data_IF_770577112593
#
_entry.id   IF_770577112593
#
_cell.length_a   1.000
_cell.length_b   1.000
_cell.length_c   1.000
_cell.angle_alpha   90.00
_cell.angle_beta   90.00
_cell.angle_gamma   90.00
#
_symmetry.space_group_name_H-M   'P 1'
#
loop_
_entity.id
_entity.type
_entity.pdbx_description
1 polymer ?
#
# COMPACT_ATOMS: atom_id res chain seq x y z
N UNK A 1 4.72 24.39 -13.54
CA UNK A 1 4.53 23.93 -12.28
C UNK A 1 3.08 23.46 -11.62
N UNK A 2 2.78 22.22 -12.82
CA UNK A 2 1.28 21.48 -12.96
C UNK A 2 1.58 20.00 -12.27
N UNK A 3 2.52 19.17 -12.64
CA UNK A 3 2.68 17.59 -12.01
C UNK A 3 2.54 17.53 -10.88
N UNK A 4 3.44 17.95 -10.18
CA UNK A 4 4.10 17.59 -8.20
C UNK A 4 2.47 18.13 -7.47
N UNK A 5 1.87 18.91 -8.32
CA UNK A 5 0.50 19.74 -7.27
C UNK A 5 -0.85 18.56 -7.40
N UNK A 6 -0.83 18.01 -8.74
CA UNK A 6 -1.55 16.85 -9.31
C UNK A 6 -1.29 15.91 -8.18
N UNK A 7 0.09 15.61 -8.33
CA UNK A 7 0.39 14.30 -7.72
C UNK A 7 0.10 14.48 -6.07
N UNK A 8 0.63 15.47 -5.35
CA UNK A 8 0.22 15.93 -4.17
C UNK A 8 -1.44 15.68 -3.49
N UNK A 9 -2.40 16.57 -4.66
CA UNK A 9 -3.74 16.54 -4.61
C UNK A 9 -4.13 15.15 -4.21
N UNK A 10 -3.72 14.18 -5.45
CA UNK A 10 -4.33 12.61 -5.47
C UNK A 10 -3.67 11.48 -4.56
N UNK A 11 -2.49 11.85 -3.84
CA UNK A 11 -2.24 11.43 -2.82
C UNK A 11 -2.56 11.55 -1.44
N UNK A 12 -3.29 12.87 -1.27
CA UNK A 12 -4.39 13.55 0.14
C UNK A 12 -5.78 12.86 -0.77
N UNK A 13 -6.06 13.15 -1.65
CA UNK A 13 -7.55 12.57 -1.40
C UNK A 13 -7.44 10.99 -1.19
N UNK A 14 -6.32 10.05 -1.87
CA UNK A 14 -5.82 8.60 -1.67
C UNK A 14 -6.02 8.80 0.19
N UNK A 15 -4.88 9.62 0.58
CA UNK A 15 -5.47 9.07 2.01
C UNK A 15 -6.75 9.78 2.71
N UNK A 16 -7.40 10.78 2.19
CA UNK A 16 -8.70 10.83 2.70
C UNK A 16 -9.18 9.81 2.63
N UNK A 17 -9.52 9.18 1.59
CA UNK A 17 -10.28 7.62 0.78
C UNK A 17 -9.71 6.78 1.64
N UNK A 18 -8.46 6.69 2.24
CA UNK A 18 -7.95 5.75 3.47
C UNK A 18 -9.39 6.03 4.39
N UNK A 19 -8.99 7.03 5.13
CA UNK A 19 -10.27 7.04 6.22
C UNK A 19 -11.49 6.88 5.88
N UNK A 20 -11.63 7.22 4.88
CA UNK A 20 -13.04 7.06 3.96
C UNK A 20 -13.82 5.36 3.89
N UNK A 21 -12.74 4.92 3.63
CA UNK A 21 -13.20 3.33 3.08
C UNK A 21 -12.95 2.68 4.59
N UNK A 22 -11.86 2.75 5.40
CA UNK A 22 -11.86 2.55 6.85
C UNK A 22 -13.47 2.73 7.21
N UNK A 23 -13.99 3.53 7.05
CA UNK A 23 -15.46 3.65 7.98
C UNK A 23 -16.68 3.27 7.20
N UNK A 24 -16.25 3.35 5.46
CA UNK A 24 -17.95 2.69 4.87
C UNK A 24 -17.61 1.80 3.96
N UNK A 25 -16.78 1.07 4.08
CA UNK A 25 -16.54 -0.35 3.01
C UNK A 25 -16.90 -0.16 1.75
N UNK A 26 -17.46 0.38 1.10
CA UNK A 26 -18.24 0.41 -0.01
C UNK A 26 -17.52 0.57 -1.56
N UNK A 27 -16.14 1.71 -0.98
CA UNK A 27 -15.52 1.93 -2.74
C UNK A 27 -13.97 1.74 -2.21
N UNK A 28 -13.97 -0.08 -2.68
CA UNK A 28 -12.32 -0.61 -2.09
C UNK A 28 -11.58 -0.46 -3.54
N UNK A 29 -12.53 -1.00 -4.61
CA UNK A 29 -11.87 -1.57 -6.00
C UNK A 29 -11.37 0.20 -7.01
N UNK A 30 -11.81 1.10 -6.28
CA UNK A 30 -11.71 2.81 -7.26
C UNK A 30 -10.21 2.93 -5.95
N UNK A 31 -10.15 2.29 -4.65
CA UNK A 31 -8.72 2.60 -4.18
C UNK A 31 -7.97 1.96 -4.72
N UNK A 32 -7.86 1.03 -4.93
CA UNK A 32 -7.23 0.14 -5.72
C UNK A 32 -6.52 0.48 -6.94
N UNK A 33 -7.08 0.92 -7.95
CA UNK A 33 -6.99 1.68 -8.87
C UNK A 33 -6.11 3.11 -9.10
N UNK A 34 -6.29 4.11 -7.80
CA UNK A 34 -6.23 5.03 -7.42
C UNK A 34 -4.70 4.61 -7.33
N UNK A 35 -4.69 3.91 -6.06
CA UNK A 35 -3.06 3.24 -5.84
C UNK A 35 -2.23 2.66 -6.93
N UNK A 36 -2.59 2.40 -7.77
CA UNK A 36 -2.12 1.67 -9.02
C UNK A 36 -1.34 2.77 -9.85
N UNK A 37 -2.26 3.82 -9.79
CA UNK A 37 -1.75 5.20 -10.25
C UNK A 37 -0.85 5.84 -9.59
N UNK A 38 -1.11 5.61 -8.31
CA UNK A 38 -0.28 6.63 -7.84
C UNK A 38 1.12 5.89 -7.70
N UNK A 39 1.52 4.59 -7.65
CA UNK A 39 2.97 4.18 -7.63
C UNK A 39 3.46 4.47 -9.14
N UNK A 40 2.61 4.50 -10.31
CA UNK A 40 3.08 4.01 -11.63
C UNK A 40 3.19 6.07 -11.76
N UNK A 41 2.78 6.97 -10.96
CA UNK A 41 2.92 8.20 -10.99
C UNK A 41 3.87 9.15 -9.98
N UNK A 42 4.48 7.70 -9.14
CA UNK A 42 4.91 8.19 -8.07
C UNK A 42 6.73 8.98 -8.17
N UNK A 43 6.92 10.71 -7.79
CA UNK A 43 8.17 10.76 -7.99
C UNK A 43 9.04 10.22 -6.48
N UNK A 44 8.29 10.04 -5.67
CA UNK A 44 9.31 9.50 -4.44
C UNK A 44 8.84 8.31 -4.24
N UNK A 45 10.10 7.27 -4.78
CA UNK A 45 10.06 6.12 -4.71
C UNK A 45 10.29 5.21 -2.86
N UNK A 46 10.75 5.97 -1.97
CA UNK A 46 10.19 6.01 -0.64
C UNK A 46 9.16 5.43 -0.17
N UNK A 47 8.15 5.96 -0.64
CA UNK A 47 6.68 5.67 -0.17
C UNK A 47 5.69 4.60 -0.92
N UNK A 48 6.54 3.91 -1.86
CA UNK A 48 6.04 2.81 -2.35
C UNK A 48 5.33 1.26 -1.52
N UNK A 49 6.42 0.80 -0.46
CA UNK A 49 6.08 0.10 0.40
C UNK A 49 4.70 0.41 1.16
N UNK A 50 4.80 1.77 1.53
CA UNK A 50 3.57 2.06 1.93
C UNK A 50 1.94 2.17 1.14
N UNK A 51 2.09 2.50 -0.13
CA UNK A 51 1.12 2.00 -0.84
C UNK A 51 0.77 0.74 -1.28
N UNK A 52 1.27 -0.52 -1.26
CA UNK A 52 1.68 -1.69 -1.43
C UNK A 52 1.20 -2.16 -0.15
N UNK A 53 1.26 -1.84 0.85
CA UNK A 53 0.80 -2.39 2.50
C UNK A 53 -0.69 -2.09 2.66
N UNK A 54 -0.90 -0.59 2.12
CA UNK A 54 -2.33 -0.51 2.13
C UNK A 54 -3.50 -0.78 0.89
N UNK A 55 -2.72 -1.05 -0.27
CA UNK A 55 -3.42 -2.07 -1.28
C UNK A 55 -4.18 -3.43 -0.72
N UNK A 56 -2.72 -4.24 -0.22
CA UNK A 56 -2.83 -5.13 0.62
C UNK A 56 -4.15 -4.98 1.59
N UNK A 57 -4.45 -4.71 2.48
CA UNK A 57 -4.98 -4.66 3.20
C UNK A 57 -6.36 -4.31 2.88
N UNK A 58 -6.60 -3.56 1.40
CA UNK A 58 -8.02 -2.69 1.07
C UNK A 58 -8.18 -4.38 0.19
N UNK A 59 -7.40 -5.29 -0.38
CA UNK A 59 -7.59 -6.12 -0.85
C UNK A 59 -8.34 -7.75 -0.12
N UNK A 60 -7.23 -7.70 1.10
CA UNK A 60 -7.91 -8.49 2.65
C UNK A 60 -9.00 -7.58 2.65
N UNK A 61 -9.57 -6.97 3.22
CA UNK A 61 -10.91 -6.29 3.76
C UNK A 61 -12.00 -6.97 2.37
N UNK A 62 -11.98 -7.02 0.94
CA UNK A 62 -12.69 -7.35 0.23
C UNK A 62 -12.67 -8.90 -0.14
N UNK A 63 -12.06 -9.46 0.67
CA UNK A 63 -12.16 -10.78 0.71
C UNK A 63 -11.31 -11.48 -0.16
N UNK A 64 -9.90 -10.96 -0.85
CA UNK A 64 -9.50 -11.18 -1.76
C UNK A 64 -7.62 -11.39 -1.39
N UNK A 65 -7.90 -12.51 -0.77
CA UNK A 65 -6.31 -12.50 0.54
C UNK A 65 -5.71 -13.11 -0.16
N UNK A 66 -5.37 -13.90 -1.42
CA UNK A 66 -4.35 -14.44 -2.42
C UNK A 66 -3.90 -12.90 -3.27
N UNK A 67 -4.47 -12.20 -3.49
CA UNK A 67 -4.17 -10.66 -4.01
C UNK A 67 -3.44 -9.96 -3.52
N UNK A 68 -4.22 -9.93 -2.16
CA UNK A 68 -3.62 -9.41 -0.78
C UNK A 68 -1.95 -9.84 -0.10
N UNK A 69 -2.02 -11.22 -0.42
CA UNK A 69 -0.29 -11.68 -0.25
C UNK A 69 0.44 -11.66 -0.73
N UNK A 70 0.18 -11.40 -1.89
CA UNK A 70 0.85 -10.86 -3.48
C UNK A 70 1.33 -9.79 -3.38
N UNK A 71 0.21 -8.72 -2.89
CA UNK A 71 0.50 -7.59 -2.68
C UNK A 71 1.44 -7.22 -1.71
N UNK A 72 1.80 -7.72 -0.50
CA UNK A 72 2.34 -8.06 0.90
C UNK A 72 3.84 -8.67 0.28
N UNK A 73 3.99 -9.59 -0.58
CA UNK A 73 5.17 -10.09 -0.35
C UNK A 73 5.55 -9.22 -2.15
N UNK A 74 5.13 -8.19 -3.07
CA UNK A 74 5.54 -7.36 -3.71
C UNK A 74 5.80 -6.27 -2.87
N UNK A 75 5.70 -5.64 -1.92
CA UNK A 75 6.17 -5.07 -0.84
C UNK A 75 7.41 -4.92 -0.01
N UNK A 76 7.16 -5.81 0.57
CA UNK A 76 8.69 -6.86 0.87
C UNK A 76 9.87 -6.62 -0.11
N UNK A 77 9.54 -7.22 -1.35
CA UNK A 77 10.47 -7.01 -2.28
C UNK A 77 10.79 -6.00 -2.71
N UNK A 78 10.30 -4.88 -2.77
CA UNK A 78 10.81 -3.80 -3.21
C UNK A 78 11.59 -3.37 -2.07
N UNK A 79 11.32 -3.23 -0.61
CA UNK A 79 11.95 -2.90 0.37
C UNK A 79 13.31 -3.92 0.48
N UNK A 80 13.36 -4.76 0.09
CA UNK A 80 14.60 -5.48 0.21
C UNK A 80 15.44 -5.36 -1.34
N UNK A 81 14.76 -4.73 -2.53
CA UNK A 81 15.33 -4.38 -3.64
C UNK A 81 16.10 -2.59 -3.78
N UNK A 82 15.54 -1.94 -2.73
CA UNK A 82 15.47 -0.61 -2.47
C UNK A 82 15.59 -0.26 -1.12
N UNK A 83 16.87 -0.70 -0.24
CA UNK A 83 17.00 -0.29 0.84
C UNK A 83 17.37 1.01 0.91
N UNK A 84 17.94 1.45 0.12
CA UNK A 84 18.13 3.27 0.38
C UNK A 84 17.46 3.83 0.76
N UNK A 85 16.23 3.96 -0.18
CA UNK A 85 14.54 4.82 0.38
C UNK A 85 13.58 3.79 1.39
N UNK A 86 14.44 2.62 1.91
CA UNK A 86 13.12 2.15 3.22
C UNK A 86 14.09 1.80 4.22
N UNK A 87 14.88 2.59 5.23
CA UNK A 87 15.53 3.08 5.85
C UNK A 87 15.09 3.40 7.43
N UNK A 88 14.36 4.10 7.35
CA UNK A 88 13.31 4.76 8.59
C UNK A 88 12.19 3.89 9.24
N UNK A 89 12.47 4.81 10.71
CA UNK A 89 11.98 3.93 11.56
C UNK A 89 10.50 3.43 10.81
N UNK A 90 9.55 4.51 10.32
CA UNK A 90 8.31 4.28 10.14
C UNK A 90 8.54 2.81 9.28
N UNK A 91 9.43 2.60 8.29
CA UNK A 91 9.05 1.40 7.18
C UNK A 91 9.48 0.07 8.48
N UNK A 92 10.24 0.26 9.16
CA UNK A 92 10.41 -0.73 10.66
C UNK A 92 9.10 -1.45 10.98
N UNK A 93 8.22 -0.91 10.87
CA UNK A 93 7.19 -0.88 11.60
C UNK A 93 6.02 -1.51 10.49
N UNK A 94 5.91 -0.63 9.32
CA UNK A 94 5.47 -1.22 8.11
C UNK A 94 5.60 -2.78 7.55
N UNK A 95 7.42 -3.21 8.24
CA UNK A 95 8.22 -4.16 7.71
C UNK A 95 7.31 -5.26 8.26
N UNK A 96 7.07 -5.10 10.13
CA UNK A 96 6.66 -6.09 10.99
C UNK A 96 5.11 -6.45 10.73
N UNK A 97 4.29 -5.15 10.45
CA UNK A 97 3.35 -5.23 10.19
C UNK A 97 2.69 -6.53 8.83
N UNK A 98 3.27 -6.19 7.68
CA UNK A 98 3.56 -7.04 6.43
C UNK A 98 4.22 -8.40 7.45
N UNK A 99 4.96 -8.50 7.58
CA UNK A 99 5.41 -10.45 8.52
C UNK A 99 4.69 -10.35 8.98
N UNK A 100 3.77 -10.06 9.55
CA UNK A 100 2.37 -10.71 10.94
C UNK A 100 1.75 -10.85 9.86
N UNK A 101 0.95 -10.03 8.84
CA UNK A 101 0.06 -10.35 8.09
C UNK A 101 0.28 -11.65 6.73
N UNK A 102 1.42 -11.98 6.73
CA UNK A 102 2.01 -13.02 5.88
C UNK A 102 2.10 -14.53 6.63
N UNK A 103 3.06 -13.99 7.78
CA UNK A 103 2.75 -15.06 8.72
C UNK A 103 1.31 -15.84 8.93
N UNK A 104 0.19 -14.80 9.69
CA UNK A 104 -0.38 -15.47 9.74
C UNK A 104 -1.92 -16.29 8.19
N UNK A 105 -1.44 -15.30 6.95
CA UNK A 105 -1.65 -16.24 5.87
C UNK A 105 -1.43 -17.31 6.00
N UNK A 106 0.15 -17.57 6.58
CA UNK A 106 1.00 -18.94 5.85
C UNK A 106 0.12 -20.03 6.64
N UNK A 107 -0.69 -19.62 7.83
CA UNK A 107 -1.23 -20.76 8.77
C UNK A 107 -2.65 -20.98 8.51
N UNK A 108 -3.40 -20.23 6.94
CA UNK A 108 -4.16 -20.81 6.93
C UNK A 108 -4.66 -21.51 5.62
N UNK A 109 -3.50 -21.93 4.96
CA UNK A 109 -3.25 -22.96 3.84
C UNK A 109 -3.07 -24.51 4.27
#
# INVERSE_FOLDING_TARGET
MGVMRWIKKSIKAYLAHKYYIRAHGEMRTDAIYSINRAVKLEPDKSRIPEYLELKGQIQKGIGREDESRATFEEALLYIKQHPQFCSGPSFKVLLHRIEKELEASSFSA
#
